data_IF_160749333391
#
_entry.id   IF_160749333391
#
_cell.length_a   1.000
_cell.length_b   1.000
_cell.length_c   1.000
_cell.angle_alpha   90.00
_cell.angle_beta   90.00
_cell.angle_gamma   90.00
#
_symmetry.space_group_name_H-M   'P 1'
#
loop_
_entity.id
_entity.type
_entity.pdbx_description
1 polymer ?
#
# COMPACT_ATOMS: atom_id res chain seq x y z
N UNK A 1 18.17 -0.95 3.83
CA UNK A 1 16.71 -1.66 4.13
C UNK A 1 16.51 -1.25 5.64
N UNK A 2 15.03 -0.34 6.08
CA UNK A 2 15.25 -0.55 7.40
C UNK A 2 14.03 -2.27 7.79
N UNK A 3 14.50 -2.39 8.87
CA UNK A 3 13.42 -3.54 9.40
C UNK A 3 11.67 -2.97 9.75
N UNK A 4 12.11 -1.23 10.11
CA UNK A 4 10.43 -0.56 10.03
C UNK A 4 9.64 -0.25 8.56
N UNK A 5 10.84 -0.09 7.38
CA UNK A 5 10.05 0.13 5.99
C UNK A 5 9.59 -0.97 5.74
N UNK A 6 10.00 -2.14 5.81
CA UNK A 6 9.40 -3.54 5.33
C UNK A 6 8.28 -4.17 6.30
N UNK A 7 8.39 -3.74 7.36
CA UNK A 7 7.19 -3.96 8.52
C UNK A 7 6.10 -2.99 7.58
N UNK A 8 5.91 -2.01 7.25
CA UNK A 8 5.19 -0.78 6.72
C UNK A 8 4.51 -1.14 5.33
N UNK A 9 6.01 -1.51 4.46
CA UNK A 9 5.58 -2.42 3.35
C UNK A 9 4.88 -3.41 3.25
N UNK A 10 4.87 -4.10 4.08
CA UNK A 10 4.29 -5.70 4.64
C UNK A 10 2.71 -4.93 4.72
N UNK A 11 2.64 -4.20 5.90
CA UNK A 11 1.09 -4.05 6.69
C UNK A 11 0.63 -2.66 5.55
N UNK A 12 0.91 -1.92 5.04
CA UNK A 12 0.44 -1.12 3.52
C UNK A 12 -0.14 -1.98 2.67
N UNK A 13 0.84 -3.05 1.97
CA UNK A 13 0.02 -4.05 1.11
C UNK A 13 -0.99 -5.13 1.79
N UNK A 14 -0.93 -5.67 2.58
CA UNK A 14 -2.42 -6.01 3.59
C UNK A 14 -3.67 -5.15 3.53
N UNK A 15 -3.67 -3.86 4.36
CA UNK A 15 -4.71 -2.86 3.89
C UNK A 15 -5.28 -2.79 2.47
N UNK A 16 -3.91 -2.49 1.25
CA UNK A 16 -4.39 -2.23 0.36
C UNK A 16 -5.43 -3.24 -0.60
N UNK A 17 -4.83 -5.05 -0.35
CA UNK A 17 -5.50 -5.82 -0.65
C UNK A 17 -6.35 -5.85 -0.35
N UNK A 18 -6.92 -5.92 1.05
CA UNK A 18 -8.40 -6.23 1.98
C UNK A 18 -9.43 -5.40 1.56
N UNK A 19 -9.04 -4.05 0.76
CA UNK A 19 -10.06 -2.85 0.69
C UNK A 19 -10.05 -2.79 -0.71
N UNK A 20 -9.57 -2.79 -1.82
CA UNK A 20 -9.13 -2.50 -2.97
C UNK A 20 -10.10 -3.13 -4.10
N UNK A 21 -11.56 -4.90 -3.90
CA UNK A 21 -12.07 -4.65 -4.08
C UNK A 21 -13.56 -4.01 -3.56
N UNK A 22 -13.51 -3.12 -2.76
CA UNK A 22 -14.55 -2.78 -1.41
C UNK A 22 -14.86 -1.15 -3.03
N UNK A 23 -16.47 -1.21 -3.07
CA UNK A 23 -16.98 -0.09 -4.23
C UNK A 23 -17.40 0.97 -3.16
N UNK A 24 -17.15 0.69 -1.96
CA UNK A 24 -17.69 2.45 -0.90
C UNK A 24 -16.39 3.12 -0.89
N UNK A 25 -16.68 4.01 -0.23
CA UNK A 25 -15.56 5.10 -0.60
C UNK A 25 -14.84 5.00 0.98
N UNK A 26 -15.42 4.71 2.06
CA UNK A 26 -14.62 3.77 2.77
C UNK A 26 -13.44 2.90 2.39
N UNK A 27 -14.10 1.90 1.35
CA UNK A 27 -13.32 1.09 1.21
C UNK A 27 -12.14 1.39 0.16
N UNK A 28 -12.40 2.25 -0.44
CA UNK A 28 -11.26 2.88 -1.52
C UNK A 28 -10.08 3.69 -0.30
N UNK A 29 -11.07 4.56 0.19
CA UNK A 29 -10.11 5.04 1.37
C UNK A 29 -8.84 4.31 2.06
N UNK A 30 -9.20 3.25 2.65
CA UNK A 30 -8.52 2.39 3.13
C UNK A 30 -7.68 1.23 2.62
N UNK A 31 -8.14 1.25 1.04
CA UNK A 31 -7.01 0.66 0.11
C UNK A 31 -5.97 1.34 -0.19
N UNK A 32 -6.39 3.32 -0.45
CA UNK A 32 -5.40 4.73 -0.38
C UNK A 32 -4.55 3.91 0.93
N UNK A 33 -5.07 4.30 1.66
CA UNK A 33 -4.06 4.45 3.05
C UNK A 33 -3.25 3.21 2.77
N UNK A 34 -3.50 2.23 2.54
CA UNK A 34 -3.00 0.91 2.80
C UNK A 34 -1.64 1.44 1.43
N UNK A 35 -2.23 1.76 0.42
CA UNK A 35 -0.84 2.02 -0.30
C UNK A 35 0.25 3.20 -0.41
N UNK A 36 -0.67 4.20 0.60
CA UNK A 36 0.28 4.93 0.71
C UNK A 36 1.39 4.93 2.45
N UNK A 37 0.80 3.68 3.25
CA UNK A 37 2.26 3.28 4.05
C UNK A 37 2.80 2.09 3.43
N UNK A 38 2.29 1.78 2.12
CA UNK A 38 3.22 0.42 1.30
C UNK A 38 4.50 1.74 0.66
N UNK A 39 4.08 2.58 0.63
CA UNK A 39 5.03 3.51 -0.17
C UNK A 39 6.02 3.63 0.95
N UNK A 40 5.35 5.00 1.97
CA UNK A 40 6.26 5.12 2.90
C UNK A 40 7.32 3.95 3.09
N UNK A 41 6.60 2.61 3.39
CA UNK A 41 8.33 1.76 3.84
C UNK A 41 8.59 1.58 2.54
N UNK A 42 8.25 1.33 1.81
CA UNK A 42 9.21 1.29 -0.09
C UNK A 42 10.13 2.74 0.30
N UNK A 43 9.85 4.08 0.82
CA UNK A 43 10.43 5.38 0.46
C UNK A 43 11.89 5.00 1.62
N UNK A 44 11.66 4.68 2.52
CA UNK A 44 12.34 4.23 4.19
C UNK A 44 13.23 3.41 3.40
N UNK A 45 12.44 2.35 2.84
CA UNK A 45 13.82 1.03 2.38
C UNK A 45 14.98 1.37 1.12
N UNK A 46 14.11 2.42 0.49
CA UNK A 46 15.52 3.22 -0.90
C UNK A 46 14.64 3.11 -2.25
N UNK A 47 13.65 1.91 -1.98
CA UNK A 47 12.70 1.85 -3.33
C UNK A 47 11.88 3.28 -3.68
N UNK A 48 11.79 3.19 -4.85
CA UNK A 48 10.52 3.86 -5.94
C UNK A 48 8.90 3.73 -5.00
N UNK A 49 8.65 4.89 -4.74
CA UNK A 49 7.05 4.46 -4.38
C UNK A 49 6.24 4.04 -5.53
N UNK A 50 4.97 3.44 -5.28
CA UNK A 50 3.87 3.01 -6.22
C UNK A 50 2.97 4.16 -6.66
N UNK A 51 3.21 4.57 -7.85
CA UNK A 51 2.38 5.90 -8.71
C UNK A 51 1.47 5.04 -9.19
N UNK A 52 0.88 3.56 -9.56
CA UNK A 52 -0.14 2.93 -10.12
C UNK A 52 -1.72 2.91 -9.34
N UNK A 53 -2.67 3.07 -9.80
CA UNK A 53 -3.31 3.24 -9.18
C UNK A 53 -3.85 1.88 -8.28
N UNK A 54 -4.40 1.73 -7.49
CA UNK A 54 -4.82 0.85 -6.09
C UNK A 54 -5.46 -0.33 -6.94
N UNK A 55 -4.95 -1.83 -6.74
CA UNK A 55 -5.20 -2.90 -7.31
C UNK A 55 -4.89 -3.01 -8.87
N UNK A 56 -4.01 -2.16 -9.49
CA UNK A 56 -3.28 -2.23 -10.13
C UNK A 56 -1.83 -3.29 -10.43
N UNK A 57 -1.70 -3.88 -9.39
CA UNK A 57 -0.46 -5.24 -9.35
C UNK A 57 -0.61 -6.34 -8.68
N UNK A 58 -2.65 -6.46 -9.49
CA UNK A 58 -2.74 -8.06 -9.41
C UNK A 58 -2.68 -8.11 -10.90
N UNK A 59 -1.75 -8.01 -11.82
CA UNK A 59 -1.74 -9.29 -13.05
C UNK A 59 -0.42 -9.84 -13.20
#
# INVERSE_FOLDING_TARGET
MSIEGKAKEAAGYVKEELNEHGKTPEAQKKAQEGRDLRNEGRVEDGKAPKTTPVGSGAE
#
